data_IF_180831160825
#
_entry.id   IF_180831160825
#
_cell.length_a   1.000
_cell.length_b   1.000
_cell.length_c   1.000
_cell.angle_alpha   90.00
_cell.angle_beta   90.00
_cell.angle_gamma   90.00
#
_symmetry.space_group_name_H-M   'P 1'
#
loop_
_entity.id
_entity.type
_entity.pdbx_description
1 polymer ?
#
# COMPACT_ATOMS: atom_id res chain seq x y z
N UNK A 1 2.99 27.07 -86.62
CA UNK A 1 2.12 27.01 -85.41
C UNK A 1 2.87 25.54 -84.63
N UNK A 2 3.32 26.25 -83.38
CA UNK A 2 4.54 25.36 -82.36
C UNK A 2 3.07 25.55 -81.35
N UNK A 3 2.65 24.90 -80.94
CA UNK A 3 1.69 25.24 -79.79
C UNK A 3 2.85 24.44 -78.86
N UNK A 4 3.49 24.98 -77.44
CA UNK A 4 4.24 24.38 -76.16
C UNK A 4 3.11 24.07 -74.64
N UNK A 5 3.27 22.91 -74.78
CA UNK A 5 2.79 22.48 -73.48
C UNK A 5 3.49 22.84 -72.37
N UNK A 6 2.89 23.46 -71.30
CA UNK A 6 3.47 23.51 -70.04
C UNK A 6 3.17 22.39 -69.18
N UNK A 7 3.91 21.55 -68.83
CA UNK A 7 3.73 20.76 -67.74
C UNK A 7 3.67 21.48 -66.49
N UNK A 8 2.33 21.38 -65.86
CA UNK A 8 2.38 21.85 -64.44
C UNK A 8 2.85 20.47 -63.68
N UNK A 9 3.98 20.44 -62.83
CA UNK A 9 4.43 19.52 -61.64
C UNK A 9 3.85 20.45 -60.22
N UNK A 10 2.69 19.31 -59.89
CA UNK A 10 2.27 19.13 -58.71
C UNK A 10 3.19 18.89 -57.93
N UNK A 11 3.77 19.61 -56.60
CA UNK A 11 4.82 19.33 -55.75
C UNK A 11 3.92 18.95 -54.76
N UNK A 12 3.71 17.16 -54.56
CA UNK A 12 2.96 17.21 -53.56
C UNK A 12 3.75 16.94 -51.96
N UNK A 13 3.00 18.24 -51.12
CA UNK A 13 3.84 17.93 -49.67
C UNK A 13 3.23 17.43 -48.46
N UNK A 14 3.99 16.47 -48.56
CA UNK A 14 4.11 15.47 -46.98
C UNK A 14 3.84 15.66 -45.87
N UNK A 15 3.29 15.82 -45.25
CA UNK A 15 3.18 16.77 -43.66
C UNK A 15 3.53 15.58 -43.08
N UNK A 16 4.70 15.13 -42.78
CA UNK A 16 5.23 13.78 -41.62
C UNK A 16 4.50 14.59 -39.57
N UNK A 17 3.34 13.75 -39.89
CA UNK A 17 3.07 14.97 -38.04
C UNK A 17 4.20 13.51 -37.25
N UNK A 18 4.50 13.88 -36.59
CA UNK A 18 5.09 13.01 -35.51
C UNK A 18 4.48 13.48 -34.40
N UNK A 19 3.89 12.19 -34.29
CA UNK A 19 3.02 12.03 -32.55
C UNK A 19 4.06 11.85 -31.70
N UNK A 20 4.71 12.96 -31.10
CA UNK A 20 5.46 12.45 -30.01
C UNK A 20 4.64 11.60 -28.74
N UNK A 21 4.54 10.30 -28.46
CA UNK A 21 3.72 9.39 -27.45
C UNK A 21 4.32 9.85 -26.08
N UNK A 22 4.12 10.70 -25.57
CA UNK A 22 4.44 11.26 -23.72
C UNK A 22 4.33 9.85 -23.23
N UNK A 23 5.37 8.93 -23.08
CA UNK A 23 5.04 7.87 -21.91
C UNK A 23 5.52 8.31 -20.96
N UNK A 24 4.47 8.44 -19.94
CA UNK A 24 4.53 8.91 -18.35
C UNK A 24 5.15 7.38 -18.00
N UNK A 25 6.51 7.51 -17.89
CA UNK A 25 7.13 6.71 -17.11
C UNK A 25 6.80 6.72 -15.32
N UNK A 26 5.95 5.51 -15.28
CA UNK A 26 5.79 5.43 -13.70
C UNK A 26 6.84 4.63 -13.26
N UNK A 27 7.37 5.66 -12.45
CA UNK A 27 8.29 5.23 -11.14
C UNK A 27 7.61 3.92 -10.27
N UNK A 28 8.43 2.55 -11.06
CA UNK A 28 8.20 1.65 -10.14
C UNK A 28 9.16 1.51 -8.65
N UNK A 29 8.43 1.40 -7.26
CA UNK A 29 9.43 1.74 -6.66
C UNK A 29 9.49 -0.04 -5.80
N UNK A 30 10.71 -0.35 -5.45
CA UNK A 30 10.61 -1.48 -4.91
C UNK A 30 10.77 -1.78 -3.12
N UNK A 31 11.29 -0.71 -2.80
CA UNK A 31 11.23 -0.95 -1.10
C UNK A 31 9.90 0.74 -1.26
N UNK A 32 9.64 0.23 0.49
CA UNK A 32 8.68 1.75 1.01
C UNK A 32 9.01 1.06 2.82
N UNK A 33 8.42 2.21 3.30
CA UNK A 33 9.05 2.40 4.55
C UNK A 33 7.71 3.01 5.71
N UNK A 34 6.95 2.24 6.68
CA UNK A 34 6.17 3.23 7.35
C UNK A 34 6.81 3.48 8.96
N UNK A 35 6.91 4.28 9.47
CA UNK A 35 7.51 4.47 10.79
C UNK A 35 6.25 5.03 11.69
N UNK A 36 6.03 4.08 12.21
CA UNK A 36 4.74 4.25 13.33
C UNK A 36 4.91 5.03 14.41
N UNK A 37 3.70 5.90 14.52
CA UNK A 37 3.59 7.36 15.87
C UNK A 37 2.91 6.45 16.68
N UNK A 38 2.80 6.59 17.81
CA UNK A 38 1.47 6.42 19.02
C UNK A 38 0.26 6.98 18.50
N UNK A 39 -0.37 6.12 18.46
CA UNK A 39 -2.16 6.43 18.73
C UNK A 39 -2.11 6.92 20.00
N UNK A 40 -3.89 6.96 20.45
CA UNK A 40 -4.08 7.41 21.88
C UNK A 40 -3.92 6.77 22.79
N UNK A 41 -3.03 7.23 23.62
CA UNK A 41 -2.58 6.49 25.08
C UNK A 41 -1.86 5.42 24.86
N UNK A 42 -1.34 5.42 24.29
CA UNK A 42 -0.17 4.23 23.61
C UNK A 42 1.11 4.70 23.29
N UNK A 43 2.24 3.94 23.50
CA UNK A 43 3.44 3.95 23.42
C UNK A 43 4.08 3.06 22.27
N UNK A 44 3.18 2.95 21.28
CA UNK A 44 3.38 1.88 20.26
C UNK A 44 4.70 2.84 19.13
N UNK A 45 5.69 2.13 18.62
CA UNK A 45 6.80 2.71 17.86
C UNK A 45 7.58 1.97 16.94
N UNK A 46 7.51 1.87 16.07
CA UNK A 46 8.50 1.36 15.18
C UNK A 46 8.67 1.38 14.15
N UNK A 47 8.98 0.28 13.25
CA UNK A 47 8.96 0.44 11.54
C UNK A 47 8.24 -0.18 11.10
N UNK A 48 7.87 -0.77 10.00
CA UNK A 48 7.34 -1.76 9.19
C UNK A 48 8.06 -1.55 7.54
N UNK A 49 8.63 -2.50 7.26
CA UNK A 49 9.40 -2.26 5.90
C UNK A 49 8.89 -3.16 4.82
N UNK A 50 9.07 -2.90 3.53
CA UNK A 50 8.57 -3.53 2.46
C UNK A 50 9.42 -3.37 1.49
N UNK A 51 9.73 -4.78 0.86
CA UNK A 51 10.35 -5.41 -0.24
C UNK A 51 9.77 -5.59 -1.48
N UNK A 52 9.51 -5.18 -2.40
CA UNK A 52 9.06 -5.87 -3.85
C UNK A 52 9.77 -7.37 -4.14
N UNK A 53 9.29 -8.52 -4.15
CA UNK A 53 9.86 -9.31 -4.62
C UNK A 53 9.02 -10.16 -5.80
N UNK A 54 9.06 -9.98 -6.83
CA UNK A 54 8.08 -10.01 -7.81
C UNK A 54 6.89 -10.23 -7.81
N UNK A 55 5.91 -10.54 -7.61
CA UNK A 55 4.12 -10.81 -7.62
C UNK A 55 4.01 -10.89 -5.95
N UNK A 56 5.54 -11.28 -4.63
CA UNK A 56 4.86 -10.37 -3.63
C UNK A 56 5.86 -9.26 -3.15
N UNK A 57 5.21 -9.23 -1.83
CA UNK A 57 6.15 -8.10 -0.87
C UNK A 57 6.55 -8.43 0.35
N UNK A 58 7.34 -8.49 0.68
CA UNK A 58 8.38 -9.33 1.83
C UNK A 58 7.76 -7.76 2.71
N UNK A 59 7.23 -8.16 3.95
CA UNK A 59 6.67 -7.08 4.95
C UNK A 59 7.55 -7.38 6.03
N UNK A 60 8.64 -6.38 6.83
CA UNK A 60 9.20 -6.77 8.06
C UNK A 60 8.45 -5.92 8.75
N UNK A 61 8.47 -6.32 10.09
CA UNK A 61 7.86 -5.72 11.05
C UNK A 61 8.63 -5.34 12.48
N UNK A 62 9.23 -4.54 12.87
CA UNK A 62 9.96 -4.35 14.29
C UNK A 62 8.99 -2.78 15.12
N UNK A 63 8.49 -3.74 15.95
CA UNK A 63 7.69 -2.91 17.07
C UNK A 63 7.93 -3.00 18.10
N UNK A 64 7.32 -1.90 18.62
CA UNK A 64 7.38 -2.15 20.87
C UNK A 64 6.46 -1.34 20.98
N UNK A 65 6.42 -1.25 22.40
CA UNK A 65 5.35 -0.76 23.07
C UNK A 65 3.97 -1.42 22.51
N UNK A 66 3.75 -2.93 22.73
CA UNK A 66 2.64 -3.71 22.28
C UNK A 66 2.28 -4.01 24.00
N UNK A 67 0.93 -4.31 24.70
CA UNK A 67 1.24 -5.32 25.74
C UNK A 67 1.66 -6.46 25.45
N UNK A 68 2.06 -7.28 26.22
CA UNK A 68 2.95 -8.51 26.78
C UNK A 68 1.73 -9.80 26.42
N UNK A 69 2.34 -10.25 25.03
CA UNK A 69 1.79 -11.43 24.95
C UNK A 69 0.42 -11.53 24.30
N UNK A 70 0.71 -10.82 23.49
CA UNK A 70 -0.62 -10.04 22.91
C UNK A 70 -1.49 -10.27 20.97
N UNK A 71 -2.14 -10.53 20.94
CA UNK A 71 -2.51 -10.33 19.08
C UNK A 71 -3.24 -8.91 18.93
N UNK A 72 -2.46 -8.24 18.04
CA UNK A 72 -2.96 -7.10 17.74
C UNK A 72 -3.14 -7.12 16.36
N UNK A 73 -4.35 -6.69 15.79
CA UNK A 73 -4.98 -7.04 14.31
C UNK A 73 -3.83 -5.83 13.77
N UNK A 74 -3.32 -6.08 12.17
CA UNK A 74 -2.53 -5.67 11.81
C UNK A 74 -2.92 -5.24 10.14
N UNK A 75 -3.30 -3.88 9.64
CA UNK A 75 -4.08 -3.40 8.80
C UNK A 75 -3.44 -2.66 7.98
N UNK A 76 -3.60 -2.32 6.43
CA UNK A 76 -3.16 -0.93 5.77
C UNK A 76 -4.58 -0.89 5.28
N UNK A 77 -4.65 0.71 5.67
CA UNK A 77 -5.79 1.60 5.83
C UNK A 77 -5.77 2.37 4.17
N UNK A 78 -7.18 2.87 3.71
CA UNK A 78 -7.22 3.47 2.64
C UNK A 78 -6.59 4.80 2.85
N UNK A 79 -6.47 5.64 3.27
CA UNK A 79 -5.69 6.42 3.36
C UNK A 79 -4.33 6.72 4.13
N UNK A 80 -3.51 7.49 3.92
CA UNK A 80 -2.19 7.93 4.76
C UNK A 80 -2.41 9.50 5.04
N UNK A 81 -3.41 9.69 5.95
CA UNK A 81 -4.27 10.44 6.78
C UNK A 81 -3.93 10.31 8.12
N UNK A 82 -2.68 10.55 9.15
CA UNK A 82 -2.76 10.24 10.25
C UNK A 82 -2.61 11.49 11.34
N UNK A 83 -3.57 12.76 10.40
CA UNK A 83 -3.54 13.86 11.34
C UNK A 83 -4.87 13.57 12.97
N UNK A 84 -5.83 12.43 13.02
CA UNK A 84 -6.43 12.08 13.80
C UNK A 84 -5.85 11.46 14.93
N UNK A 85 -5.59 11.77 16.01
CA UNK A 85 -4.87 11.09 17.45
C UNK A 85 -5.56 9.84 17.91
N UNK A 86 -6.81 9.25 17.08
CA UNK A 86 -7.04 8.22 17.04
C UNK A 86 -6.75 6.89 15.87
N UNK A 87 -6.33 7.93 15.13
CA UNK A 87 -6.06 7.42 13.42
C UNK A 87 -7.18 7.06 12.80
N UNK A 88 -8.56 7.68 13.15
CA UNK A 88 -9.71 7.37 12.21
C UNK A 88 -9.54 8.49 11.07
N UNK A 89 -9.19 9.13 10.39
CA UNK A 89 -8.55 10.12 9.17
C UNK A 89 -8.23 8.44 8.32
N UNK A 90 -6.98 7.82 8.62
CA UNK A 90 -7.06 6.91 7.94
C UNK A 90 -8.19 5.85 6.89
N UNK A 91 -9.05 6.47 7.44
CA UNK A 91 -10.24 5.11 6.91
C UNK A 91 -10.76 3.94 7.11
N UNK A 92 -10.66 3.16 6.29
CA UNK A 92 -11.16 1.86 6.68
C UNK A 92 -10.24 0.96 6.13
N UNK A 93 -10.54 -0.56 6.44
CA UNK A 93 -9.23 -1.06 5.47
C UNK A 93 -8.99 -0.91 4.18
N UNK A 94 -8.01 -1.30 3.83
CA UNK A 94 -7.86 -0.94 2.33
C UNK A 94 -8.04 -2.28 1.12
N UNK A 95 -9.53 -2.10 0.60
CA UNK A 95 -9.64 -3.02 -0.40
C UNK A 95 -10.16 -2.81 -1.59
N UNK A 96 -9.76 -2.54 -2.37
CA UNK A 96 -9.47 -1.64 -3.55
C UNK A 96 -10.72 -2.88 -4.53
N UNK A 97 -10.57 -4.37 -4.06
CA UNK A 97 -11.13 -5.57 -4.59
C UNK A 97 -12.62 -5.65 -4.46
N UNK A 98 -13.41 -5.13 -3.49
CA UNK A 98 -14.41 -5.38 -2.80
C UNK A 98 -14.45 -6.62 -1.98
N UNK A 99 -13.17 -7.28 -1.47
CA UNK A 99 -13.60 -8.88 -0.80
C UNK A 99 -14.06 -8.80 0.78
N UNK A 100 -14.33 -9.45 0.94
CA UNK A 100 -15.17 -9.17 2.26
C UNK A 100 -13.75 -10.00 3.31
N UNK A 101 -13.90 -9.17 4.71
CA UNK A 101 -12.59 -9.47 5.58
C UNK A 101 -12.04 -11.06 5.92
N UNK A 102 -11.79 -10.77 5.53
CA UNK A 102 -10.82 -12.66 6.32
C UNK A 102 -9.48 -12.44 7.02
N UNK A 103 -8.80 -13.41 7.35
CA UNK A 103 -7.64 -13.45 7.94
C UNK A 103 -6.89 -14.86 6.73
N UNK A 104 -5.71 -14.45 6.57
CA UNK A 104 -4.33 -15.05 6.25
C UNK A 104 -4.28 -16.44 6.66
N UNK A 105 -4.35 -17.45 5.75
CA UNK A 105 -4.21 -17.71 4.21
C UNK A 105 -5.25 -17.31 3.47
N UNK A 106 -6.47 -17.01 4.01
CA UNK A 106 -7.75 -17.05 2.88
C UNK A 106 -7.25 -16.07 1.89
N UNK A 107 -7.58 -16.11 0.27
CA UNK A 107 -6.87 -15.40 -0.45
C UNK A 107 -7.99 -14.01 -0.67
N UNK A 108 -9.06 -14.25 -0.56
CA UNK A 108 -10.23 -13.76 -1.33
C UNK A 108 -10.62 -12.82 0.36
N UNK A 109 -9.67 -11.94 0.44
CA UNK A 109 -9.36 -10.86 1.65
C UNK A 109 -9.60 -9.34 1.26
N UNK A 110 -9.44 -8.45 2.13
CA UNK A 110 -9.20 -6.92 2.00
C UNK A 110 -7.54 -6.84 2.01
N UNK A 111 -6.76 -6.53 0.91
CA UNK A 111 -5.76 -6.12 0.43
C UNK A 111 -5.03 -5.73 1.21
N UNK A 112 -5.46 -5.22 2.58
CA UNK A 112 -4.54 -4.61 4.00
C UNK A 112 -5.04 -5.81 4.68
N UNK A 113 -5.40 -6.82 4.94
CA UNK A 113 -5.64 -7.58 6.25
C UNK A 113 -4.40 -8.80 5.83
N UNK A 114 -3.79 -8.35 7.46
CA UNK A 114 -2.19 -9.39 7.56
C UNK A 114 -2.56 -9.76 8.77
N UNK A 115 -3.44 -9.95 9.65
CA UNK A 115 -4.66 -10.88 10.08
C UNK A 115 -3.54 -10.21 12.22
N UNK A 116 -2.90 -10.62 12.78
CA UNK A 116 -2.25 -10.23 13.72
C UNK A 116 -1.02 -10.46 14.03
N UNK A 117 -0.47 -9.02 14.45
CA UNK A 117 0.67 -9.48 14.86
C UNK A 117 0.58 -10.13 16.52
N UNK A 118 1.84 -10.76 16.83
CA UNK A 118 1.67 -11.10 18.18
C UNK A 118 3.15 -10.92 19.17
N UNK A 119 3.00 -10.35 20.18
CA UNK A 119 4.13 -9.95 20.69
C UNK A 119 4.81 -10.67 21.57
N UNK A 120 5.78 -10.25 21.82
CA UNK A 120 6.53 -10.90 23.26
C UNK A 120 6.21 -10.69 25.02
N UNK A 121 6.86 -11.21 25.47
CA UNK A 121 6.83 -10.89 26.96
C UNK A 121 7.32 -9.06 27.51
N UNK A 122 8.20 -8.69 26.16
CA UNK A 122 8.47 -7.44 26.78
C UNK A 122 7.63 -6.47 25.72
N UNK A 123 6.68 -7.22 24.74
CA UNK A 123 5.50 -6.29 23.89
C UNK A 123 6.33 -5.47 23.04
N UNK A 124 7.27 -6.47 22.44
CA UNK A 124 8.20 -5.98 21.15
C UNK A 124 7.16 -7.45 19.88
N UNK A 125 7.24 -6.94 18.55
CA UNK A 125 7.05 -7.67 17.60
C UNK A 125 8.73 -7.58 16.71
N UNK A 126 9.17 -8.72 15.66
CA UNK A 126 10.15 -8.65 15.14
C UNK A 126 9.54 -10.21 13.98
N UNK A 127 9.32 -9.64 13.57
CA UNK A 127 8.83 -10.83 12.21
C UNK A 127 8.79 -10.12 10.36
N UNK A 128 9.08 -11.31 10.16
CA UNK A 128 8.63 -11.18 8.60
C UNK A 128 7.84 -12.20 7.84
N UNK A 129 6.73 -11.68 7.16
CA UNK A 129 6.54 -12.38 5.99
C UNK A 129 5.89 -12.05 4.50
N UNK A 130 5.45 -13.01 3.75
CA UNK A 130 5.31 -12.39 2.39
C UNK A 130 3.81 -12.27 2.16
N UNK A 131 3.25 -11.35 1.06
CA UNK A 131 1.83 -11.22 0.96
C UNK A 131 1.86 -11.14 -0.58
N UNK A 132 0.46 -11.43 -1.34
CA UNK A 132 0.62 -11.15 -2.90
C UNK A 132 -0.49 -10.40 -3.09
N UNK A 133 -1.13 -10.07 -1.92
CA UNK A 133 -2.63 -9.04 -2.50
C UNK A 133 -2.37 -7.76 -2.93
N UNK A 134 -1.27 -7.23 -3.11
CA UNK A 134 -0.75 -5.88 -3.06
C UNK A 134 0.66 -5.38 -3.36
N UNK A 135 0.66 -4.51 -4.33
CA UNK A 135 2.06 -4.16 -4.53
C UNK A 135 2.62 -3.07 -3.68
N UNK A 136 3.80 -2.58 -3.64
CA UNK A 136 4.52 -1.24 -3.32
C UNK A 136 3.99 -0.13 -4.38
N UNK A 137 4.23 -0.66 -5.08
CA UNK A 137 3.76 0.84 -6.50
C UNK A 137 3.51 -0.22 -7.66
N UNK A 138 3.18 0.76 -9.06
CA UNK A 138 2.31 -0.05 -10.14
C UNK A 138 0.90 0.02 -10.00
N UNK A 139 0.11 -0.99 -10.95
CA UNK A 139 -1.57 -0.89 -11.22
C UNK A 139 -1.93 -1.95 -9.87
N UNK A 140 -1.45 -2.87 -9.36
CA UNK A 140 -1.61 -4.11 -8.71
C UNK A 140 -1.89 -3.53 -7.49
N UNK A 141 -2.90 -3.05 -6.76
CA UNK A 141 -3.41 -2.53 -5.15
C UNK A 141 -2.35 -1.68 -4.74
N UNK A 142 -1.33 -1.06 -5.24
CA UNK A 142 -0.65 -0.19 -4.65
C UNK A 142 -0.52 0.89 -3.34
N UNK A 143 0.30 0.07 -2.43
CA UNK A 143 0.44 0.76 -0.63
C UNK A 143 1.23 2.18 -0.71
N UNK A 144 1.52 2.57 -1.51
CA UNK A 144 2.64 4.09 -1.36
C UNK A 144 1.42 5.18 -1.18
N UNK A 145 1.29 5.91 -0.10
CA UNK A 145 0.43 6.66 0.25
C UNK A 145 -0.64 6.57 1.28
N UNK A 146 -0.72 5.43 1.67
CA UNK A 146 -1.90 4.58 2.67
C UNK A 146 -1.18 4.93 3.95
N UNK A 147 -2.15 4.24 4.92
CA UNK A 147 -1.27 3.88 6.14
C UNK A 147 -1.46 2.63 6.81
N UNK A 148 -0.15 2.00 6.93
CA UNK A 148 -0.26 0.96 7.79
C UNK A 148 -0.82 1.41 9.74
N UNK A 149 -1.80 0.70 9.77
CA UNK A 149 -2.49 0.67 11.57
C UNK A 149 -2.04 -0.95 12.11
N UNK A 150 -1.65 -0.71 13.36
CA UNK A 150 -2.06 -1.70 14.66
C UNK A 150 -3.03 -1.34 15.35
N UNK A 151 -3.99 -2.34 15.80
CA UNK A 151 -5.12 -2.27 16.78
C UNK A 151 -4.77 -3.14 17.85
N UNK A 152 -5.28 -2.57 19.31
CA UNK A 152 -5.58 -3.05 20.26
C UNK A 152 -5.68 -4.10 20.83
N UNK A 153 -6.69 -4.68 20.05
CA UNK A 153 -7.07 -6.32 19.95
C UNK A 153 -6.94 -7.13 18.53
N UNK A 154 -7.36 -8.26 19.13
CA UNK A 154 -6.89 -9.24 18.51
C UNK A 154 -8.04 -9.44 16.65
N UNK A 155 -7.44 -9.16 15.95
CA UNK A 155 -8.70 -9.46 14.43
C UNK A 155 -8.94 -11.04 14.88
N UNK A 156 -10.43 -11.41 15.27
CA UNK A 156 -11.37 -12.42 15.04
C UNK A 156 -11.53 -12.85 13.51
N UNK A 157 -11.46 -12.23 12.40
CA UNK A 157 -11.64 -12.77 11.32
C UNK A 157 -13.25 -11.83 11.28
N UNK A 158 -13.49 -11.28 12.02
CA UNK A 158 -15.18 -11.14 12.19
C UNK A 158 -15.60 -9.79 10.83
N UNK A 159 -16.71 -9.94 10.55
CA UNK A 159 -17.49 -8.93 9.53
C UNK A 159 -17.56 -7.64 10.24
N UNK A 160 -17.51 -6.12 9.70
CA UNK A 160 -16.57 -6.42 8.19
C UNK A 160 -15.14 -6.13 8.90
N UNK A 161 -14.67 -6.00 9.69
CA UNK A 161 -12.99 -5.33 9.74
C UNK A 161 -12.26 -6.06 10.94
N UNK A 162 -12.76 -7.30 11.36
CA UNK A 162 -12.04 -8.70 12.74
C UNK A 162 -12.45 -7.67 13.86
N UNK A 163 -12.97 -6.81 14.41
CA UNK A 163 -13.57 -6.74 15.61
C UNK A 163 -12.33 -5.79 16.45
N UNK A 164 -10.98 -5.75 15.29
CA UNK A 164 -9.79 -5.51 16.16
C UNK A 164 -9.47 -4.05 17.14
N UNK A 165 -10.70 -3.50 17.06
CA UNK A 165 -10.46 -2.18 18.61
C UNK A 165 -9.66 -1.19 18.06
N UNK A 166 -9.94 0.06 18.94
CA UNK A 166 -8.65 1.11 18.87
C UNK A 166 -8.06 0.81 17.67
N UNK A 167 -7.06 1.87 17.39
CA UNK A 167 -5.89 1.77 16.69
C UNK A 167 -4.84 2.12 17.31
N UNK A 168 -3.67 2.02 17.42
CA UNK A 168 -2.90 1.98 19.00
C UNK A 168 -1.35 2.66 18.42
N UNK A 169 -1.36 2.24 17.13
CA UNK A 169 -0.13 2.74 16.08
C UNK A 169 -0.48 2.36 14.44
N UNK A 170 0.21 3.78 14.04
CA UNK A 170 0.19 3.90 12.64
C UNK A 170 1.06 5.12 12.32
N UNK A 171 1.90 4.52 10.67
CA UNK A 171 2.23 5.37 10.06
C UNK A 171 2.26 5.05 8.52
N UNK A 172 2.21 6.68 7.66
CA UNK A 172 2.32 6.52 6.55
C UNK A 172 3.41 5.44 5.66
N UNK A 173 2.57 4.54 4.73
CA UNK A 173 3.72 4.32 4.02
C UNK A 173 4.72 5.11 2.93
N UNK A 174 5.41 5.15 2.96
CA UNK A 174 6.50 6.33 2.27
C UNK A 174 7.56 5.13 1.48
N UNK A 175 8.15 6.07 0.31
CA UNK A 175 9.46 5.62 -0.64
C UNK A 175 10.53 5.34 0.34
N UNK A 176 10.89 4.08 0.50
CA UNK A 176 12.36 4.20 1.34
C UNK A 176 13.80 3.46 0.16
N UNK A 177 15.02 4.19 0.49
CA UNK A 177 15.72 3.61 -0.02
C UNK A 177 16.24 1.95 -0.29
#
# INVERSE_FOLDING_TARGET
SIRGQAMNKLYSLSIFIFLVSCQSQSNIYQKAVAVLQPGNESNVKGTVFFEQDKSNVIVTVTVSGLNSNSYHGFHIHEFGDIRSKDGKSAGGHYNPDGHPHALPPEKKRHAGSFGNLISDINGNVDTTFTDDTFSISGEFNPVIGRAVVIHAKRDDGGQPTGNAGSRIGFGVIGIAN
#
